data_IF_947180600113
#
_entry.id   IF_947180600113
#
_cell.length_a   1.000
_cell.length_b   1.000
_cell.length_c   1.000
_cell.angle_alpha   90.00
_cell.angle_beta   90.00
_cell.angle_gamma   90.00
#
_symmetry.space_group_name_H-M   'P 1'
#
loop_
_entity.id
_entity.type
_entity.pdbx_description
1 polymer ?
#
# COMPACT_ATOMS: atom_id res chain seq x y z
N UNK A 1 -42.29 7.58 34.29
CA UNK A 1 -40.64 7.14 34.32
C UNK A 1 -40.59 5.82 32.83
N UNK A 2 -41.66 6.88 32.28
CA UNK A 2 -42.09 6.56 30.66
C UNK A 2 -41.07 6.86 29.30
N UNK A 3 -41.01 7.75 29.50
CA UNK A 3 -39.77 8.58 28.33
C UNK A 3 -38.13 8.00 28.49
N UNK A 4 -37.74 7.72 29.59
CA UNK A 4 -36.46 7.25 29.50
C UNK A 4 -36.49 5.63 28.91
N UNK A 5 -37.25 5.25 29.06
CA UNK A 5 -37.79 3.56 28.31
C UNK A 5 -37.62 3.82 27.14
N UNK A 6 -38.23 4.39 26.58
CA UNK A 6 -38.64 5.05 25.07
C UNK A 6 -37.05 5.61 24.26
N UNK A 7 -36.72 6.26 25.23
CA UNK A 7 -34.91 6.87 24.63
C UNK A 7 -34.07 5.32 24.56
N UNK A 8 -33.90 4.57 25.58
CA UNK A 8 -32.97 3.23 25.33
C UNK A 8 -33.51 2.33 24.23
N UNK A 9 -34.69 2.28 24.40
CA UNK A 9 -35.24 0.81 22.85
C UNK A 9 -34.76 2.13 21.87
N UNK A 10 -34.27 3.40 21.60
CA UNK A 10 -34.18 3.96 20.39
C UNK A 10 -32.43 3.78 20.08
N UNK A 11 -31.60 3.51 21.00
CA UNK A 11 -30.52 3.49 21.30
C UNK A 11 -29.93 2.17 21.10
N UNK A 12 -30.58 1.18 21.16
CA UNK A 12 -30.51 -0.38 21.06
C UNK A 12 -30.49 -0.68 19.49
N UNK A 13 -31.72 0.16 19.09
CA UNK A 13 -32.35 0.16 17.58
C UNK A 13 -31.10 0.73 16.86
N UNK A 14 -30.21 1.58 16.81
CA UNK A 14 -29.22 2.09 16.27
C UNK A 14 -28.18 1.53 16.51
N UNK A 15 -27.87 0.61 17.40
CA UNK A 15 -26.81 -0.72 17.81
C UNK A 15 -27.19 -1.54 16.61
N UNK A 16 -28.38 -1.65 16.59
CA UNK A 16 -28.28 -3.19 15.30
C UNK A 16 -28.37 -2.55 13.66
N UNK A 17 -28.48 -1.19 13.84
CA UNK A 17 -28.59 -0.57 12.41
C UNK A 17 -27.03 -0.29 12.34
N UNK A 18 -25.72 -0.35 12.37
CA UNK A 18 -24.38 -0.36 12.89
C UNK A 18 -24.05 -1.72 12.66
N UNK A 19 -24.67 -2.87 12.85
CA UNK A 19 -24.42 -4.46 12.25
C UNK A 19 -24.63 -4.47 11.03
N UNK A 20 -24.73 -3.75 10.15
CA UNK A 20 -24.86 -4.23 8.71
C UNK A 20 -24.97 -5.73 8.13
N UNK A 21 -26.18 -6.57 8.11
CA UNK A 21 -26.35 -7.60 7.18
C UNK A 21 -26.38 -7.24 5.65
N UNK A 22 -26.33 -5.92 5.11
CA UNK A 22 -26.78 -6.19 4.19
C UNK A 22 -25.29 -5.39 2.87
N UNK A 23 -23.94 -5.99 3.87
CA UNK A 23 -23.17 -6.64 2.96
C UNK A 23 -23.36 -8.11 2.47
N UNK A 24 -23.48 -8.16 0.98
CA UNK A 24 -23.21 -9.39 0.73
C UNK A 24 -21.83 -9.75 0.99
N UNK A 25 -21.62 -10.13 2.28
CA UNK A 25 -19.83 -10.62 2.89
C UNK A 25 -19.87 -12.06 2.37
N UNK A 26 -19.19 -12.42 1.12
CA UNK A 26 -18.89 -13.71 0.14
C UNK A 26 -18.78 -15.13 1.62
N UNK A 27 -19.13 -16.30 1.42
CA UNK A 27 -19.50 -17.19 2.15
C UNK A 27 -18.22 -17.35 2.36
N UNK A 28 -17.56 -17.69 3.94
CA UNK A 28 -16.10 -17.75 4.08
C UNK A 28 -16.31 -18.98 3.50
N UNK A 29 -15.15 -19.31 2.97
CA UNK A 29 -14.25 -20.51 2.25
C UNK A 29 -14.28 -21.16 3.83
N UNK A 30 -15.08 -22.80 3.27
CA UNK A 30 -14.59 -23.70 4.05
C UNK A 30 -13.13 -23.70 4.83
N UNK A 31 -13.17 -23.58 5.72
CA UNK A 31 -11.79 -24.04 6.82
C UNK A 31 -11.08 -25.18 6.02
N UNK A 32 -11.90 -25.99 5.94
CA UNK A 32 -11.24 -27.15 5.26
C UNK A 32 -10.31 -27.18 4.04
N UNK A 33 -10.78 -25.92 2.98
CA UNK A 33 -10.47 -25.43 1.74
C UNK A 33 -9.09 -24.34 2.06
N UNK A 34 -9.11 -23.63 3.11
CA UNK A 34 -8.10 -22.93 3.44
C UNK A 34 -6.79 -23.54 4.71
N UNK A 35 -7.07 -24.40 5.02
CA UNK A 35 -6.34 -25.38 5.03
C UNK A 35 -5.44 -26.59 4.13
N UNK A 36 -6.10 -26.90 3.33
CA UNK A 36 -5.85 -27.81 2.51
C UNK A 36 -4.43 -27.78 1.98
N UNK A 37 -3.55 -28.60 1.48
CA UNK A 37 -2.52 -28.10 0.85
C UNK A 37 -2.63 -27.93 -0.03
N UNK A 38 -2.05 -26.88 -0.56
CA UNK A 38 -2.05 -26.43 -2.22
C UNK A 38 -1.76 -27.18 -3.17
N UNK A 39 -2.44 -27.69 -4.34
CA UNK A 39 -2.17 -28.48 -5.14
C UNK A 39 -0.59 -27.98 -5.82
N UNK A 40 0.24 -29.51 -5.64
CA UNK A 40 1.69 -28.70 -6.56
C UNK A 40 1.24 -28.51 -7.98
N UNK A 41 1.61 -27.81 -8.79
CA UNK A 41 1.65 -27.75 -10.16
C UNK A 41 2.29 -28.97 -11.15
N UNK A 42 1.45 -29.69 -11.84
CA UNK A 42 2.60 -30.80 -12.42
C UNK A 42 3.83 -30.21 -13.45
N UNK A 43 3.84 -28.84 -13.44
CA UNK A 43 5.13 -28.29 -14.39
C UNK A 43 6.56 -28.26 -13.01
N UNK A 44 5.71 -28.36 -11.40
CA UNK A 44 6.83 -28.10 -10.88
C UNK A 44 7.45 -29.44 -9.94
N UNK A 45 6.74 -30.63 -10.20
CA UNK A 45 7.64 -32.07 -10.73
C UNK A 45 8.47 -32.03 -11.46
N UNK A 46 8.65 -31.50 -12.84
CA UNK A 46 9.77 -31.35 -13.63
C UNK A 46 10.66 -30.71 -13.49
N UNK A 47 10.23 -29.26 -12.47
CA UNK A 47 11.36 -28.55 -11.84
C UNK A 47 12.18 -29.52 -11.28
N UNK A 48 11.22 -30.19 -10.20
CA UNK A 48 12.12 -30.79 -9.07
C UNK A 48 12.93 -32.14 -9.43
N UNK A 49 12.59 -32.74 -10.99
CA UNK A 49 13.34 -33.88 -11.00
C UNK A 49 14.79 -33.14 -12.41
N UNK A 50 15.01 -31.59 -12.37
CA UNK A 50 15.95 -30.84 -12.98
C UNK A 50 17.04 -30.61 -12.05
N UNK A 51 18.20 -31.36 -11.60
CA UNK A 51 18.82 -30.95 -11.10
C UNK A 51 20.43 -30.29 -11.28
N UNK A 52 19.51 -29.61 -13.01
CA UNK A 52 20.81 -28.36 -13.08
C UNK A 52 20.35 -27.37 -12.64
N UNK A 53 18.43 -26.74 -12.51
CA UNK A 53 18.09 -25.90 -11.86
C UNK A 53 18.94 -25.18 -10.56
N UNK A 54 19.04 -25.86 -9.96
CA UNK A 54 19.93 -25.43 -8.52
C UNK A 54 21.23 -25.31 -8.98
N UNK A 55 22.21 -25.55 -9.73
CA UNK A 55 23.28 -24.87 -10.34
C UNK A 55 22.96 -23.47 -11.26
N UNK A 56 22.32 -23.13 -11.97
CA UNK A 56 21.90 -22.20 -12.73
C UNK A 56 21.20 -21.26 -11.98
N UNK A 57 20.48 -21.41 -10.33
CA UNK A 57 19.86 -20.31 -9.80
C UNK A 57 21.00 -20.08 -8.58
N UNK A 58 22.46 -20.72 -8.36
CA UNK A 58 22.97 -20.47 -7.95
C UNK A 58 23.86 -19.48 -8.23
N UNK A 59 24.50 -19.97 -10.00
CA UNK A 59 24.91 -18.90 -10.72
C UNK A 59 24.08 -18.03 -10.79
N UNK A 60 23.25 -17.56 -10.97
CA UNK A 60 22.48 -16.44 -11.35
C UNK A 60 22.67 -15.71 -10.02
N UNK A 61 21.98 -16.53 -8.64
CA UNK A 61 22.19 -15.74 -7.50
C UNK A 61 23.91 -14.95 -7.14
N UNK A 62 24.79 -15.51 -7.49
CA UNK A 62 26.30 -14.89 -7.61
C UNK A 62 26.24 -13.51 -8.30
N UNK A 63 25.58 -14.03 -9.97
CA UNK A 63 25.82 -13.04 -10.80
C UNK A 63 24.90 -11.56 -9.97
N UNK A 64 23.83 -12.00 -9.58
CA UNK A 64 23.13 -10.89 -8.52
C UNK A 64 23.75 -10.19 -7.66
N UNK A 65 24.44 -11.00 -6.80
CA UNK A 65 25.15 -10.46 -5.71
C UNK A 65 26.67 -10.06 -6.17
N UNK A 66 27.03 -9.84 -7.13
CA UNK A 66 28.17 -9.50 -7.65
C UNK A 66 27.97 -7.89 -8.34
N UNK A 67 26.32 -8.18 -8.97
CA UNK A 67 25.88 -6.90 -9.46
C UNK A 67 25.13 -5.72 -8.53
N UNK A 68 24.59 -6.20 -6.94
CA UNK A 68 24.23 -6.01 -6.08
C UNK A 68 25.02 -4.80 -5.64
N UNK A 69 26.55 -5.13 -5.76
CA UNK A 69 27.39 -3.89 -5.24
C UNK A 69 27.23 -2.76 -6.28
N UNK A 70 25.66 -2.74 -6.12
CA UNK A 70 25.64 -1.07 -6.55
C UNK A 70 25.94 -0.13 -5.35
N UNK A 71 25.70 1.22 -6.00
CA UNK A 71 25.95 1.85 -4.96
C UNK A 71 25.92 1.64 -3.45
N UNK A 72 26.54 1.90 -2.25
CA UNK A 72 25.75 1.64 -0.99
C UNK A 72 24.37 2.22 -1.07
N UNK A 73 23.48 1.02 -0.44
CA UNK A 73 22.23 2.15 0.16
C UNK A 73 22.33 3.11 0.86
N UNK A 74 21.67 4.20 0.95
CA UNK A 74 22.26 5.81 1.02
C UNK A 74 22.37 5.38 2.29
N UNK A 75 22.89 5.97 2.82
CA UNK A 75 23.53 5.89 4.53
C UNK A 75 22.05 6.25 5.18
N UNK A 76 21.84 5.91 6.80
CA UNK A 76 20.78 6.96 7.31
C UNK A 76 21.05 8.25 7.67
N UNK A 77 22.29 8.70 7.54
CA UNK A 77 22.42 10.35 7.12
C UNK A 77 21.71 11.11 6.03
N UNK A 78 22.31 10.29 4.93
CA UNK A 78 22.47 10.54 3.49
C UNK A 78 20.46 10.92 3.39
N UNK A 79 20.04 9.59 3.62
CA UNK A 79 18.27 9.65 4.00
C UNK A 79 17.35 10.76 5.33
N UNK A 80 18.02 11.14 6.13
CA UNK A 80 17.93 11.87 6.95
C UNK A 80 18.54 13.27 6.40
N UNK A 81 19.18 13.74 6.07
CA UNK A 81 19.61 14.99 5.26
C UNK A 81 18.39 15.18 4.31
N UNK A 82 18.21 14.44 3.15
CA UNK A 82 17.09 14.05 2.15
C UNK A 82 15.89 14.43 2.63
N UNK A 83 15.65 14.03 3.79
CA UNK A 83 13.76 14.20 4.28
C UNK A 83 13.91 15.20 5.02
N UNK A 84 15.21 16.19 5.74
CA UNK A 84 15.02 17.50 5.93
C UNK A 84 15.18 18.11 4.57
N UNK A 85 15.67 18.52 3.73
CA UNK A 85 15.62 18.71 2.57
C UNK A 85 14.25 18.90 2.37
N UNK A 86 13.15 17.76 2.25
CA UNK A 86 11.98 17.85 1.49
C UNK A 86 11.39 18.43 2.77
N UNK A 87 11.28 18.36 3.90
CA UNK A 87 10.56 19.43 5.11
C UNK A 87 10.80 20.76 4.74
N UNK A 88 12.11 21.42 4.58
CA UNK A 88 12.32 22.43 4.11
C UNK A 88 11.33 23.22 2.82
N UNK A 89 12.03 22.27 1.88
CA UNK A 89 10.74 22.44 0.41
C UNK A 89 9.02 23.04 0.40
N UNK A 90 8.74 21.51 1.89
CA UNK A 90 7.27 21.47 1.65
C UNK A 90 7.11 22.82 2.55
N UNK A 91 7.81 23.35 3.75
CA UNK A 91 7.78 24.41 4.26
C UNK A 91 7.18 25.28 4.20
N UNK A 92 8.38 25.62 2.88
CA UNK A 92 8.17 26.92 1.71
C UNK A 92 6.84 27.19 0.62
N UNK A 93 6.34 25.75 0.26
CA UNK A 93 5.45 25.54 -0.33
C UNK A 93 3.93 25.99 0.42
N UNK A 94 4.10 25.51 1.40
CA UNK A 94 2.99 25.42 2.46
C UNK A 94 2.66 27.14 2.79
N UNK A 95 3.75 27.81 2.57
CA UNK A 95 3.31 29.27 3.03
C UNK A 95 3.03 30.24 1.97
N UNK A 96 3.19 29.34 0.20
CA UNK A 96 2.59 29.92 -0.97
C UNK A 96 0.97 30.23 -0.58
N UNK A 97 0.46 31.20 -0.94
CA UNK A 97 -0.69 31.61 -1.19
C UNK A 97 -0.93 30.92 -2.84
N UNK A 98 -2.37 29.89 -2.16
CA UNK A 98 -2.82 28.82 -3.75
C UNK A 98 -3.66 30.41 -4.17
N UNK A 99 -4.27 31.81 -3.87
CA UNK A 99 -4.57 32.73 -4.11
C UNK A 99 -3.56 33.62 -4.97
N UNK A 100 -3.52 32.74 -6.33
CA UNK A 100 -2.63 32.88 -7.74
C UNK A 100 -3.86 33.65 -8.47
N UNK A 101 -4.00 34.67 -8.92
CA UNK A 101 -5.68 35.82 -9.82
C UNK A 101 -5.39 35.08 -10.99
N UNK A 102 -3.95 34.42 -11.40
CA UNK A 102 -4.16 33.95 -12.73
C UNK A 102 -4.23 32.67 -13.04
N UNK A 103 -4.90 31.40 -11.77
CA UNK A 103 -4.79 30.39 -12.21
C UNK A 103 -6.97 29.96 -11.84
N UNK A 104 -7.37 29.95 -12.85
CA UNK A 104 -8.95 29.82 -12.80
C UNK A 104 -9.37 28.08 -12.80
N UNK A 105 -10.62 28.66 -11.85
CA UNK A 105 -10.28 27.02 -11.42
C UNK A 105 -10.80 25.67 -12.27
N UNK A 106 -10.91 25.86 -13.47
CA UNK A 106 -11.32 24.46 -14.26
C UNK A 106 -9.88 23.93 -15.01
N UNK A 107 -8.58 24.60 -14.72
CA UNK A 107 -7.29 24.09 -14.82
C UNK A 107 -7.04 23.14 -14.74
N UNK A 108 -6.15 21.87 -15.28
CA UNK A 108 -5.59 21.04 -14.67
C UNK A 108 -4.36 21.35 -14.98
N UNK A 109 -3.91 21.81 -15.65
CA UNK A 109 -2.46 22.56 -16.11
C UNK A 109 -1.53 23.22 -15.01
N UNK A 110 -2.72 24.03 -13.82
CA UNK A 110 -1.80 24.47 -12.75
C UNK A 110 -1.29 23.38 -11.54
N UNK A 111 -1.76 22.48 -11.43
CA UNK A 111 -1.22 20.70 -10.86
C UNK A 111 0.19 21.06 -11.77
N UNK A 112 1.42 21.68 -11.49
CA UNK A 112 2.19 21.29 -11.74
C UNK A 112 3.25 21.51 -12.83
N UNK A 113 3.41 23.27 -13.11
CA UNK A 113 4.27 23.68 -13.92
C UNK A 113 4.82 24.91 -13.03
N UNK A 114 6.52 24.91 -12.14
CA UNK A 114 6.92 25.64 -12.25
C UNK A 114 8.55 25.28 -11.69
N UNK A 115 9.06 24.64 -13.32
CA UNK A 115 10.42 24.78 -13.13
C UNK A 115 11.07 24.92 -14.67
N UNK A 116 11.09 26.27 -15.38
CA UNK A 116 11.79 26.86 -16.04
C UNK A 116 12.40 27.82 -16.26
N UNK A 117 13.52 28.34 -15.81
CA UNK A 117 14.64 29.11 -16.06
C UNK A 117 15.87 29.15 -14.95
#
# INVERSE_FOLDING_TARGET
MSLRLIGGALTLIALTACGDRTHDYPALLPTAQILADPAIPAHAGDAARDDSLGASLDARGKALAGRAGGPPMASNADLQSRADALRARAAILSQQSLDDPDCPADQPDCAGQSAQD
#
